data_IF_807045784429
#
_entry.id   IF_807045784429
#
_cell.length_a   1.000
_cell.length_b   1.000
_cell.length_c   1.000
_cell.angle_alpha   90.00
_cell.angle_beta   90.00
_cell.angle_gamma   90.00
#
_symmetry.space_group_name_H-M   'P 1'
#
loop_
_entity.id
_entity.type
_entity.pdbx_description
1 polymer ?
#
# COMPACT_ATOMS: atom_id res chain seq x y z
N UNK A 1 13.60 -3.95 -18.63
CA UNK A 1 14.24 -4.15 -19.40
C UNK A 1 14.23 -3.49 -20.71
N UNK A 2 14.83 -2.76 -21.25
CA UNK A 2 14.98 -1.90 -22.37
C UNK A 2 14.73 -2.53 -24.10
N UNK A 3 14.21 -1.97 -24.79
CA UNK A 3 13.58 -2.59 -26.34
C UNK A 3 15.25 -3.17 -26.56
N UNK A 4 15.98 -1.72 -26.35
CA UNK A 4 17.75 -2.14 -26.97
C UNK A 4 18.29 -3.41 -26.24
N UNK A 5 18.19 -3.68 -24.61
CA UNK A 5 19.03 -4.56 -24.11
C UNK A 5 18.45 -5.61 -24.68
N UNK A 6 17.00 -6.04 -25.03
CA UNK A 6 16.90 -7.17 -25.74
C UNK A 6 17.30 -7.07 -27.44
N UNK A 7 17.42 -6.70 -28.23
CA UNK A 7 18.31 -6.56 -29.19
C UNK A 7 19.58 -6.84 -29.46
N UNK A 8 20.04 -6.74 -28.52
CA UNK A 8 21.44 -7.30 -28.05
C UNK A 8 21.72 -8.50 -27.37
N UNK A 9 21.11 -9.22 -26.58
CA UNK A 9 20.42 -10.41 -26.30
C UNK A 9 20.45 -11.43 -27.40
N UNK A 10 19.21 -10.78 -28.40
CA UNK A 10 18.82 -11.43 -29.55
C UNK A 10 20.51 -11.86 -30.87
N UNK A 11 20.87 -10.86 -30.97
CA UNK A 11 22.37 -10.64 -31.66
C UNK A 11 23.46 -11.29 -31.28
N UNK A 12 23.45 -11.43 -29.59
CA UNK A 12 24.96 -12.32 -29.21
C UNK A 12 24.27 -13.57 -29.27
N UNK A 13 22.77 -14.10 -29.33
CA UNK A 13 22.89 -15.21 -29.46
C UNK A 13 22.57 -16.16 -31.13
N UNK A 14 22.26 -15.26 -32.00
CA UNK A 14 22.34 -15.38 -33.25
C UNK A 14 23.99 -15.49 -33.43
N UNK A 15 25.09 -14.74 -33.32
CA UNK A 15 26.61 -14.86 -33.20
C UNK A 15 26.70 -15.85 -32.54
N UNK A 16 26.30 -16.62 -31.46
CA UNK A 16 26.58 -17.52 -31.01
C UNK A 16 26.52 -18.87 -31.70
N UNK A 17 25.22 -19.01 -32.15
CA UNK A 17 24.74 -19.91 -32.80
C UNK A 17 25.59 -20.04 -34.49
N UNK A 18 25.91 -18.77 -34.77
CA UNK A 18 26.92 -18.89 -36.38
C UNK A 18 28.71 -19.19 -36.05
N UNK A 19 28.72 -19.16 -35.13
CA UNK A 19 30.35 -19.21 -34.20
C UNK A 19 30.20 -21.12 -34.46
N UNK A 20 29.18 -21.83 -33.60
CA UNK A 20 29.07 -23.03 -33.40
C UNK A 20 29.03 -23.63 -35.04
N UNK A 21 28.18 -23.59 -35.69
CA UNK A 21 28.17 -23.84 -37.10
C UNK A 21 29.21 -23.40 -38.02
N UNK A 22 29.84 -22.64 -38.04
CA UNK A 22 31.27 -22.36 -38.52
C UNK A 22 32.17 -23.27 -37.45
N UNK A 23 32.48 -23.40 -36.51
CA UNK A 23 33.48 -24.38 -35.83
C UNK A 23 32.86 -26.08 -36.06
N UNK A 24 31.69 -26.79 -36.21
CA UNK A 24 31.16 -27.97 -36.99
C UNK A 24 31.70 -27.89 -38.03
N UNK A 25 31.74 -26.97 -38.75
CA UNK A 25 32.07 -27.25 -40.35
C UNK A 25 33.41 -26.96 -40.40
N UNK A 26 34.01 -26.38 -39.82
CA UNK A 26 35.86 -26.39 -39.86
C UNK A 26 36.07 -27.94 -39.43
N UNK A 27 35.59 -28.85 -37.76
CA UNK A 27 36.48 -29.75 -37.26
C UNK A 27 36.04 -31.53 -38.39
N UNK A 28 34.64 -31.08 -39.44
CA UNK A 28 34.10 -31.82 -40.44
C UNK A 28 35.02 -31.70 -41.62
N UNK A 29 35.86 -30.52 -41.74
CA UNK A 29 36.46 -30.92 -43.31
C UNK A 29 37.64 -31.35 -43.11
N UNK A 30 37.95 -32.06 -44.71
CA UNK A 30 39.02 -32.72 -44.26
C UNK A 30 40.12 -32.43 -43.56
N UNK A 31 41.21 -32.85 -43.18
CA UNK A 31 42.04 -32.38 -42.36
C UNK A 31 43.42 -31.89 -43.65
N UNK A 32 44.11 -30.83 -43.47
CA UNK A 32 44.84 -30.34 -44.43
C UNK A 32 46.27 -30.72 -43.82
N UNK A 33 46.04 -30.85 -42.43
CA UNK A 33 47.37 -31.04 -41.44
C UNK A 33 47.18 -32.15 -41.24
N UNK A 34 47.98 -33.53 -41.34
CA UNK A 34 47.77 -34.60 -40.47
C UNK A 34 47.64 -34.95 -39.14
N UNK A 35 48.28 -33.97 -38.19
CA UNK A 35 48.10 -33.96 -36.97
C UNK A 35 47.06 -33.64 -36.55
N UNK A 36 45.91 -32.90 -37.10
CA UNK A 36 44.84 -32.38 -37.07
C UNK A 36 43.58 -33.28 -37.73
N UNK A 37 43.97 -34.63 -38.30
CA UNK A 37 42.86 -35.78 -38.42
C UNK A 37 42.17 -36.17 -37.56
N UNK A 38 41.10 -35.65 -37.35
CA UNK A 38 39.99 -36.38 -36.45
C UNK A 38 39.57 -37.44 -36.92
N UNK A 39 39.23 -38.14 -38.21
CA UNK A 39 39.21 -38.96 -38.64
C UNK A 39 39.80 -40.17 -38.50
N UNK A 40 40.89 -40.39 -37.86
CA UNK A 40 41.62 -41.70 -37.30
C UNK A 40 40.61 -42.06 -36.26
N UNK A 41 40.50 -43.67 -35.76
CA UNK A 41 40.27 -43.84 -34.73
C UNK A 41 40.60 -43.21 -33.25
N UNK A 42 41.96 -43.24 -33.37
CA UNK A 42 42.81 -42.64 -32.02
C UNK A 42 42.03 -41.26 -31.70
N UNK A 43 42.35 -40.28 -32.60
CA UNK A 43 42.00 -38.80 -32.41
C UNK A 43 40.87 -39.09 -31.93
N UNK A 44 39.30 -40.10 -32.57
CA UNK A 44 37.88 -40.23 -32.11
C UNK A 44 37.50 -40.48 -31.17
N UNK A 45 38.73 -41.40 -29.95
CA UNK A 45 38.88 -42.09 -29.23
C UNK A 45 39.05 -40.62 -28.08
N UNK A 46 40.31 -39.74 -28.44
CA UNK A 46 40.65 -38.75 -27.47
C UNK A 46 38.89 -37.72 -27.15
N UNK A 47 38.52 -37.47 -28.79
CA UNK A 47 37.47 -36.81 -28.53
C UNK A 47 36.48 -37.03 -27.77
N UNK A 48 35.98 -38.24 -27.85
CA UNK A 48 35.06 -38.81 -26.75
C UNK A 48 35.21 -38.86 -25.76
N UNK A 49 36.59 -39.51 -25.26
CA UNK A 49 37.05 -38.72 -23.76
C UNK A 49 36.94 -37.94 -22.58
N UNK A 50 37.14 -36.78 -23.76
CA UNK A 50 37.31 -35.65 -23.30
C UNK A 50 35.71 -34.89 -23.36
N UNK A 51 35.02 -35.26 -24.33
CA UNK A 51 33.77 -35.10 -24.64
C UNK A 51 32.87 -35.76 -22.90
N UNK A 52 33.22 -37.11 -23.12
CA UNK A 52 32.58 -38.07 -21.77
C UNK A 52 32.92 -37.40 -20.71
N UNK A 53 33.92 -36.42 -20.84
CA UNK A 53 34.27 -36.08 -19.50
C UNK A 53 34.07 -34.98 -19.05
N UNK A 54 33.91 -33.58 -19.77
CA UNK A 54 33.13 -32.14 -20.02
C UNK A 54 32.15 -31.91 -19.92
N UNK A 55 31.52 -32.68 -20.80
CA UNK A 55 29.78 -32.95 -20.51
C UNK A 55 29.43 -33.36 -19.05
N UNK A 56 29.36 -33.97 -17.80
CA UNK A 56 29.18 -33.65 -16.74
C UNK A 56 29.70 -32.91 -16.15
N UNK A 57 30.89 -32.42 -16.21
CA UNK A 57 31.56 -31.02 -15.63
C UNK A 57 30.69 -29.86 -16.01
N UNK A 58 30.51 -29.74 -16.88
CA UNK A 58 29.69 -28.38 -17.52
C UNK A 58 28.00 -28.58 -17.13
N UNK A 59 27.87 -29.88 -17.31
CA UNK A 59 26.17 -30.09 -17.04
C UNK A 59 25.92 -29.78 -15.19
N UNK A 60 27.72 -30.17 -14.40
CA UNK A 60 27.17 -29.70 -12.57
C UNK A 60 27.21 -28.67 -12.61
N UNK A 61 28.02 -27.81 -13.44
CA UNK A 61 28.52 -26.23 -13.11
C UNK A 61 27.12 -25.81 -13.78
N UNK A 62 26.84 -25.62 -14.56
CA UNK A 62 24.80 -25.22 -15.19
C UNK A 62 24.35 -25.31 -14.39
N UNK A 63 24.05 -26.72 -13.97
CA UNK A 63 23.28 -26.69 -12.52
C UNK A 63 23.28 -25.79 -11.47
N UNK A 64 24.60 -25.33 -10.53
CA UNK A 64 24.79 -24.97 -9.46
C UNK A 64 24.50 -23.67 -10.35
N UNK A 65 24.74 -22.74 -11.43
CA UNK A 65 24.40 -21.57 -11.59
C UNK A 65 23.20 -21.27 -11.63
N UNK A 66 22.61 -22.17 -12.21
CA UNK A 66 21.45 -22.35 -12.10
C UNK A 66 20.21 -21.92 -10.78
N UNK A 67 20.82 -23.22 -9.82
CA UNK A 67 20.54 -22.77 -8.62
C UNK A 67 20.86 -21.64 -7.73
N UNK A 68 21.74 -21.34 -8.40
CA UNK A 68 22.18 -19.22 -7.51
C UNK A 68 21.55 -18.51 -7.99
N UNK A 69 20.99 -18.72 -9.50
CA UNK A 69 20.38 -17.67 -10.10
C UNK A 69 19.15 -17.69 -9.56
N UNK A 70 18.18 -18.39 -9.65
CA UNK A 70 16.64 -19.00 -8.79
C UNK A 70 16.91 -18.79 -7.33
N UNK A 71 17.75 -19.13 -6.42
CA UNK A 71 17.28 -18.27 -5.30
C UNK A 71 17.96 -16.77 -5.45
N UNK A 72 18.70 -16.45 -5.85
CA UNK A 72 18.82 -14.84 -6.16
C UNK A 72 17.37 -13.89 -6.53
N UNK A 73 16.89 -14.95 -7.74
CA UNK A 73 15.32 -14.77 -7.86
C UNK A 73 14.41 -14.15 -6.42
N UNK A 74 14.52 -15.29 -6.24
CA UNK A 74 13.22 -15.93 -5.11
C UNK A 74 13.75 -14.76 -4.01
N UNK A 75 14.58 -14.08 -3.75
CA UNK A 75 15.22 -12.98 -2.68
C UNK A 75 15.13 -12.07 -3.67
N UNK A 76 15.05 -11.52 -4.51
CA UNK A 76 14.51 -10.44 -5.15
C UNK A 76 13.37 -10.17 -5.64
N UNK A 77 12.37 -11.57 -5.99
CA UNK A 77 10.78 -11.40 -5.79
C UNK A 77 10.19 -11.18 -4.25
N UNK A 78 10.89 -11.32 -3.48
CA UNK A 78 10.19 -11.23 -1.82
C UNK A 78 10.67 -9.72 -1.65
N UNK A 79 11.73 -9.50 -1.99
CA UNK A 79 12.03 -7.93 -1.30
C UNK A 79 11.45 -6.85 -2.43
N UNK A 80 11.11 -7.09 -3.56
CA UNK A 80 10.08 -6.41 -4.21
C UNK A 80 8.42 -6.49 -3.89
N UNK A 81 8.28 -7.72 -3.29
CA UNK A 81 6.81 -8.03 -3.16
C UNK A 81 6.89 -7.15 -1.56
N UNK A 82 7.71 -7.37 -0.65
CA UNK A 82 8.12 -6.54 0.65
C UNK A 82 7.82 -5.22 0.04
N UNK A 83 8.42 -4.30 -0.91
CA UNK A 83 7.88 -3.09 -1.12
C UNK A 83 7.06 -3.15 -1.51
N UNK A 84 6.53 -3.80 -2.55
CA UNK A 84 5.32 -3.09 -3.31
C UNK A 84 4.00 -3.16 -1.83
N UNK A 85 3.97 -4.06 -0.85
CA UNK A 85 3.12 -3.85 0.16
C UNK A 85 3.25 -2.71 1.18
N UNK A 86 4.79 -2.31 1.01
CA UNK A 86 4.57 -1.22 1.87
C UNK A 86 4.34 0.23 1.08
N UNK A 87 4.70 0.49 0.08
CA UNK A 87 4.14 1.38 -1.01
C UNK A 87 2.63 1.34 -0.79
N UNK A 88 1.83 0.26 -1.44
CA UNK A 88 0.26 0.33 -0.92
C UNK A 88 0.04 0.35 0.14
N UNK A 89 0.44 0.51 1.71
CA UNK A 89 0.34 0.82 2.68
C UNK A 89 0.65 2.25 2.80
N UNK A 90 1.17 2.88 2.26
CA UNK A 90 1.75 3.85 2.65
C UNK A 90 0.71 4.88 1.67
N UNK A 91 0.32 4.30 0.15
CA UNK A 91 -0.57 5.37 -0.61
C UNK A 91 -1.77 5.52 0.43
N UNK A 92 -3.03 4.16 0.72
CA UNK A 92 -3.42 4.17 1.41
C UNK A 92 -4.07 5.37 2.87
N UNK A 93 -2.73 5.23 3.29
CA UNK A 93 -2.22 6.39 4.59
C UNK A 93 -2.74 7.98 3.95
N UNK A 94 -1.75 7.86 3.06
CA UNK A 94 -1.78 8.74 2.10
C UNK A 94 -3.09 9.71 1.52
N UNK A 95 -4.08 8.91 1.39
CA UNK A 95 -5.23 8.71 0.99
C UNK A 95 -6.03 9.28 1.66
N UNK A 96 -6.10 8.51 2.82
CA UNK A 96 -6.71 8.54 4.21
C UNK A 96 -6.62 10.29 5.13
N UNK A 97 -4.81 10.45 5.18
CA UNK A 97 -4.73 11.84 4.89
C UNK A 97 -5.47 13.32 4.33
N UNK A 98 -5.24 13.10 3.19
CA UNK A 98 -5.92 13.44 2.07
C UNK A 98 -7.44 13.96 2.54
N UNK A 99 -8.26 12.69 2.22
CA UNK A 99 -9.23 12.97 2.50
C UNK A 99 -9.73 13.45 3.98
N UNK A 100 -9.43 12.90 4.71
CA UNK A 100 -9.70 13.79 6.24
C UNK A 100 -9.41 15.00 6.27
N UNK A 101 -8.27 15.48 5.27
CA UNK A 101 -7.56 17.48 5.13
C UNK A 101 -8.93 18.13 4.35
N UNK A 102 -9.51 16.85 3.45
CA UNK A 102 -10.54 17.63 2.31
C UNK A 102 -11.92 17.82 2.91
N UNK A 103 -12.44 17.39 4.12
CA UNK A 103 -13.37 18.16 4.60
C UNK A 103 -13.37 19.32 5.33
N UNK A 104 -14.22 20.39 4.33
CA UNK A 104 -14.49 21.64 4.58
C UNK A 104 -15.84 22.10 4.86
N UNK A 105 -15.70 23.02 6.21
CA UNK A 105 -17.21 23.56 6.52
C UNK A 105 -16.57 24.70 6.75
N UNK A 106 -17.88 25.90 6.01
CA UNK A 106 -17.93 27.04 6.30
C UNK A 106 -18.79 27.77 6.79
N UNK A 107 -17.59 28.80 8.04
CA UNK A 107 -18.24 29.08 8.73
C UNK A 107 -18.52 31.00 9.22
N UNK A 108 -20.02 30.96 9.15
CA UNK A 108 -20.04 32.52 8.84
C UNK A 108 -19.80 32.94 10.31
N UNK A 109 -18.73 34.14 10.47
CA UNK A 109 -18.40 34.70 11.26
C UNK A 109 -19.08 35.97 11.39
N UNK A 110 -20.34 36.73 12.49
CA UNK A 110 -20.61 37.83 12.22
C UNK A 110 -19.80 38.59 13.25
N UNK A 111 -18.52 39.26 13.12
CA UNK A 111 -18.18 40.12 13.98
C UNK A 111 -18.62 42.06 13.88
N UNK A 112 -19.04 42.24 15.22
CA UNK A 112 -19.13 43.17 15.83
C UNK A 112 -20.53 43.61 16.25
N UNK A 113 -20.98 43.21 17.49
CA UNK A 113 -22.03 43.76 18.00
C UNK A 113 -22.27 45.40 18.98
N UNK A 114 -21.19 45.88 18.39
CA UNK A 114 -20.78 47.27 18.96
C UNK A 114 -21.07 48.59 17.96
N UNK A 115 -20.70 47.86 16.71
CA UNK A 115 -21.19 48.81 15.18
C UNK A 115 -22.57 48.87 14.45
N UNK A 116 -23.34 48.05 14.81
CA UNK A 116 -24.56 47.93 14.20
C UNK A 116 -23.87 47.79 12.44
N UNK A 117 -22.54 47.60 12.45
CA UNK A 117 -22.53 47.33 10.71
C UNK A 117 -21.91 45.88 10.87
N UNK A 118 -22.92 45.14 10.29
CA UNK A 118 -22.83 43.21 10.15
C UNK A 118 -22.16 43.17 8.93
N UNK A 119 -20.45 43.01 9.74
CA UNK A 119 -19.70 42.16 8.59
C UNK A 119 -19.36 40.79 9.07
N UNK A 120 -20.18 40.21 7.90
CA UNK A 120 -20.11 39.06 7.95
C UNK A 120 -18.60 38.19 7.30
N UNK A 121 -18.13 37.71 8.03
CA UNK A 121 -16.67 37.31 7.76
C UNK A 121 -16.81 35.62 7.67
N UNK A 122 -16.99 35.18 6.29
CA UNK A 122 -17.31 33.41 5.83
C UNK A 122 -15.11 32.75 6.24
N UNK A 123 -15.43 31.88 6.95
CA UNK A 123 -14.02 31.27 7.30
C UNK A 123 -14.18 29.63 6.70
N UNK A 124 -13.56 29.35 5.94
CA UNK A 124 -13.51 27.73 5.94
C UNK A 124 -12.32 26.90 7.20
N UNK A 125 -13.31 26.25 7.26
CA UNK A 125 -12.58 25.69 8.36
C UNK A 125 -12.17 23.64 7.40
N UNK A 126 -11.00 23.07 8.00
CA UNK A 126 -11.08 21.98 7.52
C UNK A 126 -10.44 20.67 8.30
N UNK A 127 -10.57 19.26 8.14
CA UNK A 127 -10.47 18.35 8.92
C UNK A 127 -10.92 18.50 10.32
N UNK A 128 -10.28 18.56 11.08
CA UNK A 128 -10.95 18.43 12.95
C UNK A 128 -11.44 19.68 13.17
N UNK A 129 -11.15 20.87 12.46
CA UNK A 129 -12.06 22.08 12.69
C UNK A 129 -12.98 21.86 12.13
N UNK A 130 -13.01 21.50 11.30
CA UNK A 130 -14.25 21.57 9.79
C UNK A 130 -15.32 20.74 10.47
N UNK A 131 -14.80 19.12 11.17
CA UNK A 131 -15.67 18.19 11.91
C UNK A 131 -15.97 18.91 13.42
N UNK A 132 -15.52 19.27 13.79
CA UNK A 132 -15.77 19.99 15.70
C UNK A 132 -16.89 21.38 15.36
N UNK A 133 -16.93 21.80 13.85
CA UNK A 133 -17.86 23.16 12.90
C UNK A 133 -19.37 22.49 12.82
N UNK A 134 -18.91 21.33 12.31
CA UNK A 134 -20.08 20.34 11.70
C UNK A 134 -21.21 20.28 13.15
N UNK A 135 -20.29 19.94 13.96
CA UNK A 135 -20.95 19.58 15.42
C UNK A 135 -21.83 20.33 15.81
N UNK A 136 -20.71 21.65 15.97
CA UNK A 136 -21.12 22.98 16.66
C UNK A 136 -22.48 23.42 15.99
N UNK A 137 -22.65 23.40 15.00
CA UNK A 137 -24.34 23.57 13.84
C UNK A 137 -25.18 23.04 14.10
N UNK A 138 -24.80 21.36 14.05
CA UNK A 138 -25.88 20.42 13.99
C UNK A 138 -26.14 19.57 15.71
N UNK A 139 -25.49 20.03 16.45
CA UNK A 139 -26.33 20.37 18.11
C UNK A 139 -27.15 20.61 18.36
N UNK A 140 -27.79 21.49 17.91
CA UNK A 140 -29.29 22.40 18.19
C UNK A 140 -30.29 22.38 17.19
N UNK A 141 -29.90 21.94 16.02
CA UNK A 141 -30.75 21.33 14.93
C UNK A 141 -29.96 19.81 14.61
N UNK A 142 -30.78 18.85 14.96
CA UNK A 142 -30.33 17.10 14.41
C UNK A 142 -30.53 16.54 13.62
N UNK A 143 -31.76 17.41 13.29
CA UNK A 143 -32.43 16.77 11.67
C UNK A 143 -32.13 17.33 10.67
N UNK A 144 -31.45 18.38 10.82
CA UNK A 144 -30.38 19.26 9.39
C UNK A 144 -29.13 18.54 9.24
N UNK A 145 -28.85 17.50 10.18
CA UNK A 145 -27.47 16.92 10.17
C UNK A 145 -28.01 15.63 9.31
N UNK A 146 -28.88 15.65 8.67
CA UNK A 146 -29.35 14.80 7.40
C UNK A 146 -28.61 15.20 6.06
N UNK A 147 -28.11 16.71 5.79
CA UNK A 147 -27.43 16.57 4.62
C UNK A 147 -26.29 16.40 4.41
N UNK A 148 -26.71 15.62 3.35
CA UNK A 148 -25.89 14.47 2.60
C UNK A 148 -24.41 14.10 2.64
N UNK A 149 -23.98 15.48 2.36
CA UNK A 149 -22.72 15.40 2.02
C UNK A 149 -21.77 15.58 3.12
N UNK A 150 -21.54 15.65 3.92
CA UNK A 150 -20.63 15.22 4.95
C UNK A 150 -20.58 14.00 5.74
N UNK A 151 -21.99 13.19 5.72
CA UNK A 151 -21.99 11.84 6.27
C UNK A 151 -21.42 11.03 5.15
N UNK A 152 -21.32 11.56 3.58
CA UNK A 152 -20.99 10.47 2.75
C UNK A 152 -19.06 10.49 2.67
N UNK A 153 -19.04 12.07 3.14
CA UNK A 153 -17.23 12.58 3.36
C UNK A 153 -16.62 11.56 4.40
N UNK A 154 -17.59 11.50 5.41
CA UNK A 154 -17.26 11.14 6.66
C UNK A 154 -16.81 9.27 6.03
N UNK A 155 -18.24 8.51 5.73
CA UNK A 155 -18.13 7.40 5.72
C UNK A 155 -16.92 6.92 4.52
N UNK A 156 -16.31 7.86 3.49
CA UNK A 156 -15.39 7.84 3.05
C UNK A 156 -14.28 7.82 3.64
N UNK A 157 -13.70 8.61 4.61
CA UNK A 157 -12.60 8.13 5.28
C UNK A 157 -12.96 7.09 5.74
N UNK A 158 -14.02 6.51 6.61
CA UNK A 158 -14.23 5.59 7.56
C UNK A 158 -13.91 3.78 6.42
N UNK A 159 -13.68 4.52 5.42
CA UNK A 159 -14.21 2.92 4.43
C UNK A 159 -12.43 2.92 4.26
N UNK A 160 -11.73 4.42 3.56
CA UNK A 160 -10.38 4.09 3.31
C UNK A 160 -9.66 3.95 4.72
N UNK A 161 -9.65 4.32 6.29
CA UNK A 161 -9.40 3.61 7.02
C UNK A 161 -9.52 1.96 7.50
N UNK A 162 -10.72 1.14 7.15
CA UNK A 162 -11.01 0.16 7.58
C UNK A 162 -10.04 -0.98 6.03
N UNK A 163 -10.08 -0.46 4.97
CA UNK A 163 -9.04 -1.04 3.82
C UNK A 163 -7.98 -1.03 4.10
N UNK A 164 -6.86 0.44 4.70
CA UNK A 164 -5.92 0.58 5.05
C UNK A 164 -5.93 -0.59 6.67
N UNK A 165 -6.53 -1.18 7.56
CA UNK A 165 -6.37 -2.00 8.35
C UNK A 165 -6.48 -3.51 7.81
N UNK A 166 -7.29 -3.23 7.05
CA UNK A 166 -7.37 -4.49 6.57
C UNK A 166 -6.11 -5.12 5.46
N UNK A 167 -5.31 -3.80 4.57
CA UNK A 167 -3.96 -4.14 4.08
C UNK A 167 -2.69 -4.10 5.39
N UNK A 168 -2.80 -3.73 6.54
CA UNK A 168 -1.70 -4.00 7.13
C UNK A 168 -2.18 -5.04 8.08
N UNK A 169 -3.30 -5.67 8.10
CA UNK A 169 -3.10 -7.27 8.74
C UNK A 169 -2.57 -8.15 7.60
N UNK A 170 -3.08 -7.75 6.54
CA UNK A 170 -2.04 -8.63 5.40
C UNK A 170 -0.84 -8.67 4.76
N UNK A 171 -0.08 -7.33 5.84
CA UNK A 171 1.38 -7.14 5.65
C UNK A 171 2.23 -8.80 6.28
N UNK A 172 2.88 -8.93 5.17
CA UNK A 172 3.42 -10.24 5.86
C UNK A 172 5.04 -10.27 6.50
N UNK A 173 5.76 -9.05 6.86
CA UNK A 173 6.70 -8.15 7.47
C UNK A 173 6.22 -8.08 8.66
N UNK A 174 6.42 -8.79 9.79
CA UNK A 174 5.90 -8.44 11.28
C UNK A 174 5.99 -7.02 11.89
N UNK A 175 7.47 -6.44 11.55
CA UNK A 175 8.35 -5.13 11.91
C UNK A 175 7.23 -3.98 11.38
N UNK A 176 6.86 -4.20 9.87
CA UNK A 176 6.55 -3.30 9.25
C UNK A 176 5.31 -3.37 9.52
N UNK A 177 4.38 -4.17 9.54
CA UNK A 177 3.13 -4.28 10.37
C UNK A 177 2.73 -3.87 11.20
N UNK A 178 3.32 -3.72 12.59
CA UNK A 178 3.52 -3.29 13.80
C UNK A 178 3.62 -1.64 13.78
N UNK A 179 4.58 -1.09 12.94
CA UNK A 179 4.69 0.16 13.36
C UNK A 179 3.26 0.90 12.40
N UNK A 180 3.09 -0.24 11.14
CA UNK A 180 1.59 0.57 11.04
C UNK A 180 0.76 0.95 11.57
N UNK A 181 0.59 -0.51 11.85
CA UNK A 181 -0.49 -1.00 13.00
C UNK A 181 -0.90 0.85 14.26
N UNK A 182 0.65 0.59 14.80
CA UNK A 182 0.55 1.99 15.57
C UNK A 182 0.30 3.46 14.80
N UNK A 183 0.51 3.31 14.10
CA UNK A 183 0.76 4.54 13.18
C UNK A 183 -0.80 5.16 12.77
N UNK A 184 -1.75 3.85 12.17
CA UNK A 184 -2.90 4.21 12.17
C UNK A 184 -4.05 4.21 13.52
N UNK A 185 -3.55 3.37 14.05
CA UNK A 185 -4.27 3.93 15.91
C UNK A 185 -3.64 5.29 16.36
N UNK A 186 -2.65 6.21 16.10
CA UNK A 186 -2.36 7.32 16.88
C UNK A 186 -3.10 8.19 15.12
N UNK A 187 -3.21 7.61 14.43
CA UNK A 187 -4.31 8.50 13.17
C UNK A 187 -5.65 8.28 14.06
N UNK A 188 -6.43 7.49 14.72
CA UNK A 188 -7.31 7.26 15.17
C UNK A 188 -7.78 7.86 16.40
N UNK A 189 -6.72 7.86 17.20
CA UNK A 189 -6.99 8.33 18.48
C UNK A 189 -6.57 10.11 18.62
N UNK A 190 -6.07 10.77 17.62
CA UNK A 190 -5.64 12.13 17.19
C UNK A 190 -6.51 12.51 16.21
N UNK A 191 -6.67 12.30 15.46
CA UNK A 191 -7.93 12.82 14.35
C UNK A 191 -8.97 12.38 14.29
N UNK A 192 -9.71 11.46 14.96
CA UNK A 192 -10.96 10.51 14.33
C UNK A 192 -11.58 10.45 16.00
N UNK A 193 -10.83 10.27 16.56
CA UNK A 193 -12.08 10.02 18.52
C UNK A 193 -13.02 10.95 18.35
N UNK A 194 -12.25 12.07 19.13
CA UNK A 194 -13.06 13.56 19.35
C UNK A 194 -14.23 14.32 18.36
N UNK A 195 -13.70 13.99 17.13
CA UNK A 195 -14.73 14.18 16.19
C UNK A 195 -16.12 13.31 16.32
N UNK A 196 -15.56 12.14 15.79
CA UNK A 196 -16.61 11.03 15.86
C UNK A 196 -17.47 10.41 17.24
N UNK A 197 -16.59 10.93 18.68
CA UNK A 197 -17.62 11.03 19.35
C UNK A 197 -18.65 11.93 19.79
N UNK A 198 -18.45 13.12 19.35
CA UNK A 198 -19.21 14.47 18.93
C UNK A 198 -20.26 14.22 18.05
N UNK A 199 -19.99 13.16 17.09
CA UNK A 199 -20.58 13.32 16.03
C UNK A 199 -22.02 12.06 16.53
N UNK A 200 -21.33 11.00 16.75
CA UNK A 200 -21.91 10.21 17.70
C UNK A 200 -23.59 10.60 18.27
N UNK A 201 -23.28 11.72 19.32
CA UNK A 201 -23.95 12.21 20.20
C UNK A 201 -25.16 12.80 19.08
N UNK A 202 -25.01 13.23 18.16
CA UNK A 202 -25.78 13.68 17.23
C UNK A 202 -26.86 12.92 16.92
N UNK A 203 -26.07 12.07 16.38
CA UNK A 203 -26.85 10.72 15.53
C UNK A 203 -28.05 9.84 17.01
N UNK A 204 -26.95 9.50 17.60
CA UNK A 204 -27.90 9.00 18.72
C UNK A 204 -29.58 9.73 19.26
N UNK A 205 -29.59 11.03 19.00
CA UNK A 205 -30.90 11.91 18.65
C UNK A 205 -31.63 11.65 17.51
N UNK A 206 -31.61 11.09 16.52
CA UNK A 206 -31.39 10.64 15.25
C UNK A 206 -33.04 9.95 15.26
N UNK A 207 -33.73 9.44 14.97
CA UNK A 207 -34.93 8.44 14.70
C UNK A 207 -33.89 6.92 13.96
N UNK A 208 -33.83 5.85 14.50
CA UNK A 208 -33.37 4.80 14.33
C UNK A 208 -33.06 4.62 13.03
N UNK A 209 -33.92 5.18 11.83
CA UNK A 209 -34.44 4.85 10.14
C UNK A 209 -33.66 5.57 9.71
N UNK A 210 -33.11 6.70 10.61
CA UNK A 210 -32.17 7.90 9.77
C UNK A 210 -31.03 8.03 10.35
N UNK A 211 -30.04 6.77 11.16
CA UNK A 211 -28.97 7.02 12.01
C UNK A 211 -28.12 6.28 10.45
N UNK A 212 -27.00 7.14 10.51
CA UNK A 212 -25.87 6.83 9.59
C UNK A 212 -25.09 5.36 10.52
N UNK A 213 -25.55 4.47 10.03
CA UNK A 213 -25.23 2.83 11.37
C UNK A 213 -23.71 2.80 10.87
N UNK A 214 -22.97 2.66 9.73
CA UNK A 214 -21.72 2.72 9.19
C UNK A 214 -20.99 3.14 10.09
N UNK A 215 -21.04 4.96 10.27
CA UNK A 215 -20.37 5.89 11.21
C UNK A 215 -20.20 5.39 12.92
N UNK A 216 -21.67 5.22 13.52
CA UNK A 216 -21.88 4.24 14.66
C UNK A 216 -21.24 3.16 15.25
N UNK A 217 -21.49 2.39 14.00
CA UNK A 217 -20.91 0.72 14.08
C UNK A 217 -18.66 0.87 14.34
N UNK A 218 -18.79 1.92 13.62
CA UNK A 218 -16.90 1.84 13.11
C UNK A 218 -16.54 2.50 14.81
N UNK A 219 -17.19 3.84 14.92
CA UNK A 219 -16.90 4.32 16.03
C UNK A 219 -16.72 3.33 17.41
N UNK A 220 -17.88 3.02 17.93
CA UNK A 220 -18.21 1.99 18.27
C UNK A 220 -17.47 0.40 19.00
N UNK A 221 -17.12 0.37 17.69
CA UNK A 221 -15.86 -1.07 17.17
C UNK A 221 -14.86 -0.46 17.60
N UNK A 222 -14.05 0.64 17.40
CA UNK A 222 -12.60 1.22 17.38
C UNK A 222 -12.65 1.88 19.25
N UNK A 223 -13.62 2.21 19.13
CA UNK A 223 -13.52 2.52 21.11
C UNK A 223 -13.50 1.12 21.94
N UNK A 224 -14.24 0.50 21.97
CA UNK A 224 -13.64 -1.22 22.29
C UNK A 224 -12.23 -1.79 22.11
N UNK A 225 -12.10 -1.34 21.03
CA UNK A 225 -10.74 -1.96 20.68
C UNK A 225 -9.13 -1.19 21.27
N UNK A 226 -9.59 0.09 21.46
CA UNK A 226 -8.33 0.67 21.89
C UNK A 226 -8.80 1.06 23.11
N UNK A 227 -9.76 1.25 23.99
CA UNK A 227 -10.32 1.79 25.46
C UNK A 227 -11.41 0.56 25.65
N UNK A 228 -11.03 -0.73 25.87
CA UNK A 228 -11.94 -1.75 26.53
C UNK A 228 -12.30 -1.13 27.51
N UNK A 229 -11.87 -0.29 29.11
CA UNK A 229 -12.26 0.19 30.06
C UNK A 229 -13.31 1.03 29.88
N UNK A 230 -13.74 1.66 28.65
CA UNK A 230 -14.16 2.73 28.23
C UNK A 230 -15.82 2.60 28.10
N UNK A 231 -16.85 2.63 28.87
CA UNK A 231 -18.28 2.61 28.63
C UNK A 231 -19.13 3.70 27.36
N UNK A 232 -19.43 3.01 26.60
CA UNK A 232 -20.58 4.47 25.66
C UNK A 232 -21.33 5.36 26.44
N UNK A 233 -21.64 4.52 27.50
CA UNK A 233 -22.86 5.38 28.31
C UNK A 233 -22.15 6.34 29.40
N UNK A 234 -20.77 6.49 29.16
CA UNK A 234 -20.22 7.42 30.12
C UNK A 234 -19.67 8.87 29.44
N UNK A 235 -19.76 8.62 27.70
CA UNK A 235 -20.07 9.74 26.84
C UNK A 235 -20.26 10.81 27.15
N UNK A 236 -21.94 11.05 27.63
CA UNK A 236 -22.45 11.88 28.05
C UNK A 236 -22.19 12.79 29.40
N UNK A 237 -20.79 12.14 30.26
CA UNK A 237 -20.39 12.95 31.92
C UNK A 237 -19.11 13.67 30.63
N UNK A 238 -18.22 12.78 29.89
CA UNK A 238 -16.99 13.68 29.78
C UNK A 238 -16.78 14.94 28.82
N UNK A 239 -18.08 15.39 28.10
CA UNK A 239 -17.91 16.19 27.34
C UNK A 239 -18.09 17.52 27.99
N UNK A 240 -19.59 17.35 28.91
CA UNK A 240 -19.69 18.52 29.74
C UNK A 240 -18.59 19.17 30.85
N UNK A 241 -17.75 18.33 30.75
CA UNK A 241 -16.50 18.59 31.93
C UNK A 241 -15.56 19.04 31.27
N UNK A 242 -15.13 18.88 29.88
CA UNK A 242 -13.92 19.10 29.00
C UNK A 242 -14.50 20.97 27.87
N UNK A 243 -15.51 21.83 28.70
CA UNK A 243 -15.51 22.88 28.16
C UNK A 243 -15.74 24.26 29.19
N UNK A 244 -14.12 24.10 30.03
CA UNK A 244 -13.70 25.36 30.69
C UNK A 244 -12.36 25.70 29.77
#
# INVERSE_FOLDING_TARGET
>A
MSRRSLQWIIVGIVILIIINIIFILIVLSPSIVGIFDFTSKNTSNIATTISGLTSPILTVGSAYLLYLALTKQIESNNEQRRKNDFDMVTLLYNQLNKEYNSIEFRVVQVTDAFTRKETSKVVIEVGDRALKAIYNTYKRTPKQFKDISHMAELSSIIATFVLLETAIKNLRAPDTRTLFEEKIRYFYIYKLKVPLQLISECVRTLDESERPETVFHFFKRKQREYFPDYSIDQLSQDVNTGSS
#
